data_IF_305326946647
#
_entry.id   IF_305326946647
#
_cell.length_a   1.000
_cell.length_b   1.000
_cell.length_c   1.000
_cell.angle_alpha   90.00
_cell.angle_beta   90.00
_cell.angle_gamma   90.00
#
_symmetry.space_group_name_H-M   'P 1'
#
loop_
_entity.id
_entity.type
_entity.pdbx_description
1 polymer ?
#
# COMPACT_ATOMS: atom_id res chain seq x y z
N UNK A 1 9.28 25.18 -36.46
CA UNK A 1 9.62 23.58 -35.72
C UNK A 1 10.80 23.58 -34.65
N UNK A 2 10.18 23.00 -33.36
CA UNK A 2 10.68 22.63 -32.31
C UNK A 2 10.78 21.22 -32.06
N UNK A 3 12.03 20.47 -32.61
CA UNK A 3 12.34 19.14 -31.71
C UNK A 3 12.02 19.11 -30.50
N UNK A 4 11.01 18.73 -30.08
CA UNK A 4 10.82 17.68 -28.79
C UNK A 4 11.53 15.78 -29.15
N UNK A 5 12.56 16.57 -28.91
CA UNK A 5 13.04 15.34 -28.73
C UNK A 5 13.56 14.94 -27.27
N UNK A 6 12.13 13.95 -26.88
CA UNK A 6 12.08 13.50 -25.10
C UNK A 6 13.77 13.36 -25.03
N UNK A 7 14.54 13.85 -23.85
CA UNK A 7 15.35 13.65 -22.70
C UNK A 7 14.99 12.17 -22.05
N UNK A 8 15.35 10.86 -23.47
CA UNK A 8 15.44 9.50 -22.68
C UNK A 8 16.03 9.60 -21.07
N UNK A 9 15.90 9.49 -19.97
CA UNK A 9 16.38 9.12 -19.24
C UNK A 9 16.77 8.20 -18.90
N UNK A 10 18.43 8.36 -18.90
CA UNK A 10 18.92 6.93 -18.84
C UNK A 10 18.85 6.36 -17.12
N UNK A 11 17.52 5.67 -17.67
CA UNK A 11 17.37 4.92 -16.39
C UNK A 11 17.76 3.62 -17.39
N UNK A 12 18.53 2.67 -16.10
CA UNK A 12 18.52 1.33 -16.74
C UNK A 12 17.16 0.54 -16.70
N UNK A 13 16.64 0.19 -17.84
CA UNK A 13 15.40 -0.18 -17.93
C UNK A 13 15.95 -1.93 -18.00
N UNK A 14 15.45 -2.63 -16.52
CA UNK A 14 15.69 -3.96 -16.40
C UNK A 14 14.30 -4.22 -17.12
N UNK A 15 14.51 -5.16 -18.21
CA UNK A 15 12.95 -5.82 -18.61
C UNK A 15 12.73 -7.39 -18.33
N UNK A 16 11.94 -6.51 -17.15
CA UNK A 16 11.33 -7.80 -16.44
C UNK A 16 10.70 -9.14 -17.29
N UNK A 17 10.77 -10.09 -16.69
CA UNK A 17 10.64 -11.75 -17.11
C UNK A 17 9.09 -11.85 -17.90
N UNK A 18 8.18 -11.12 -17.31
CA UNK A 18 6.52 -11.23 -18.18
C UNK A 18 6.28 -10.45 -19.33
N UNK A 19 5.79 -10.82 -20.38
CA UNK A 19 5.82 -10.46 -21.31
C UNK A 19 5.39 -9.00 -21.43
N UNK A 20 5.70 -7.48 -21.65
CA UNK A 20 4.99 -6.59 -21.54
C UNK A 20 5.10 -5.49 -20.58
N UNK A 21 5.78 -5.21 -19.11
CA UNK A 21 6.11 -4.81 -18.46
C UNK A 21 7.37 -4.20 -18.48
N UNK A 22 7.55 -2.63 -18.88
CA UNK A 22 8.78 -2.11 -18.41
C UNK A 22 8.51 -1.58 -17.32
N UNK A 23 10.43 -1.88 -16.65
CA UNK A 23 10.95 -1.53 -15.33
C UNK A 23 11.76 -0.50 -15.13
N UNK A 24 11.51 0.80 -14.66
CA UNK A 24 12.34 2.13 -14.29
C UNK A 24 13.06 2.56 -13.33
N UNK A 25 13.70 2.60 -12.73
CA UNK A 25 14.44 3.26 -11.86
C UNK A 25 14.52 4.75 -11.74
N UNK A 26 13.49 5.87 -10.80
CA UNK A 26 14.00 6.90 -11.26
C UNK A 26 14.80 7.65 -10.50
N UNK A 27 15.14 8.60 -10.86
CA UNK A 27 16.27 9.99 -10.46
C UNK A 27 15.38 10.69 -9.44
N UNK A 28 16.30 10.72 -8.24
CA UNK A 28 15.84 11.98 -6.83
C UNK A 28 15.58 13.18 -7.88
N UNK A 29 14.48 14.22 -7.51
CA UNK A 29 14.24 14.77 -7.49
C UNK A 29 14.06 15.77 -6.21
N UNK A 30 15.08 16.64 -5.66
CA UNK A 30 14.51 17.01 -4.20
C UNK A 30 14.02 18.41 -4.21
N UNK A 31 13.89 18.93 -4.83
CA UNK A 31 13.19 20.67 -4.64
C UNK A 31 11.27 20.05 -5.05
N UNK A 32 10.92 19.07 -5.51
CA UNK A 32 9.28 19.18 -6.02
C UNK A 32 9.05 17.92 -4.58
N UNK A 33 10.57 17.25 -4.03
CA UNK A 33 10.20 16.49 -2.92
C UNK A 33 10.16 17.31 -1.60
N UNK A 34 11.15 18.38 -1.61
CA UNK A 34 10.89 19.66 -0.11
C UNK A 34 9.68 19.87 -0.32
N UNK A 35 9.28 20.79 -1.64
CA UNK A 35 7.98 21.12 -1.59
C UNK A 35 6.70 20.50 -0.98
N UNK A 36 6.49 19.16 -1.38
CA UNK A 36 5.61 18.01 -1.11
C UNK A 36 5.49 18.23 0.24
N UNK A 37 7.09 17.81 0.89
CA UNK A 37 7.19 17.36 2.43
C UNK A 37 6.60 19.01 3.35
N UNK A 38 6.77 20.15 2.57
CA UNK A 38 6.80 21.74 3.33
C UNK A 38 4.80 21.39 3.59
N UNK A 39 4.13 21.17 2.62
CA UNK A 39 2.40 20.94 2.48
C UNK A 39 2.60 19.41 3.52
N UNK A 40 2.89 18.78 3.84
CA UNK A 40 1.89 17.41 4.33
C UNK A 40 2.25 17.07 5.50
N UNK A 41 4.03 17.68 5.53
CA UNK A 41 4.80 17.54 7.06
C UNK A 41 4.10 17.53 8.64
N UNK A 42 2.76 18.62 8.89
CA UNK A 42 2.55 19.17 9.87
C UNK A 42 0.98 17.48 9.84
N UNK A 43 0.45 16.43 8.92
CA UNK A 43 -0.45 15.40 9.51
C UNK A 43 0.81 14.17 9.14
N UNK A 44 2.25 13.95 9.07
CA UNK A 44 3.04 13.02 9.18
C UNK A 44 2.76 12.16 10.80
N UNK A 45 2.99 13.36 11.75
CA UNK A 45 2.49 12.72 13.41
C UNK A 45 0.94 11.35 13.89
N UNK A 46 0.34 11.87 12.79
CA UNK A 46 -0.92 11.81 12.47
C UNK A 46 -1.49 10.42 12.35
N UNK A 47 -0.53 10.14 10.85
CA UNK A 47 -0.44 8.98 10.39
C UNK A 47 0.37 8.06 11.11
N UNK A 48 1.66 8.76 11.78
CA UNK A 48 2.63 7.25 12.14
C UNK A 48 1.70 7.03 13.46
N UNK A 49 0.83 7.94 13.67
CA UNK A 49 0.57 7.25 15.41
C UNK A 49 -0.72 6.32 14.96
N UNK A 50 -1.76 6.19 13.92
CA UNK A 50 -2.91 5.52 12.99
C UNK A 50 -2.32 4.24 12.57
N UNK A 51 -0.65 4.60 11.95
CA UNK A 51 -0.56 2.94 11.41
C UNK A 51 0.46 2.28 12.58
N UNK A 52 0.92 3.06 13.78
CA UNK A 52 1.85 2.29 14.52
C UNK A 52 0.97 1.38 15.58
N UNK A 53 -0.05 2.37 16.08
CA UNK A 53 -1.43 1.60 17.08
C UNK A 53 -2.36 0.42 16.17
N UNK A 54 -2.06 0.23 14.75
CA UNK A 54 -2.60 -0.51 13.86
C UNK A 54 -2.20 -1.96 14.20
N UNK A 55 -0.97 -1.98 14.16
CA UNK A 55 0.58 -2.65 13.97
C UNK A 55 0.81 -3.24 15.19
N UNK A 56 0.64 -2.88 16.41
CA UNK A 56 1.21 -3.23 17.78
C UNK A 56 -0.05 -3.80 18.51
N UNK A 57 -0.72 -4.08 18.06
CA UNK A 57 -2.14 -4.81 19.22
C UNK A 57 -2.46 -6.27 18.61
N UNK A 58 -1.66 -7.03 18.17
CA UNK A 58 -2.32 -8.63 18.39
C UNK A 58 -1.49 -9.16 19.87
N UNK A 59 -2.77 -9.31 20.04
CA UNK A 59 -2.43 -10.20 21.94
C UNK A 59 -2.72 -11.43 20.87
N UNK A 60 -1.75 -12.40 20.70
CA UNK A 60 -2.06 -13.93 20.59
C UNK A 60 -2.86 -14.38 22.12
N UNK A 61 -4.10 -14.63 21.84
CA UNK A 61 -5.16 -15.28 22.95
C UNK A 61 -4.57 -17.14 22.31
N UNK A 62 -3.63 -17.24 23.16
CA UNK A 62 -3.88 -19.07 23.00
C UNK A 62 -4.83 -19.33 24.25
N UNK A 63 -5.50 -19.87 23.67
CA UNK A 63 -7.24 -20.88 24.55
C UNK A 63 -6.79 -21.98 24.54
N UNK A 64 -7.35 -23.16 25.39
CA UNK A 64 -7.33 -24.36 25.92
C UNK A 64 -5.88 -24.60 26.27
N UNK A 65 -5.39 -24.03 27.07
CA UNK A 65 -3.93 -23.97 28.21
C UNK A 65 -4.32 -24.62 29.50
N UNK A 66 -3.58 -25.78 29.61
CA UNK A 66 -3.84 -26.09 30.91
C UNK A 66 -3.40 -24.78 32.04
N UNK A 67 -2.90 -24.06 31.73
CA UNK A 67 -2.04 -22.83 32.91
C UNK A 67 -2.68 -21.64 32.26
N UNK A 68 -2.78 -20.50 33.15
CA UNK A 68 -2.54 -18.94 32.81
C UNK A 68 -4.35 -18.62 33.39
N UNK A 69 -4.96 -17.71 32.37
CA UNK A 69 -5.90 -16.70 33.02
C UNK A 69 -7.36 -17.61 32.53
N UNK A 70 -8.12 -18.02 33.63
CA UNK A 70 -9.40 -18.64 33.18
C UNK A 70 -10.00 -17.80 31.90
N UNK A 71 -10.81 -18.59 30.72
CA UNK A 71 -11.12 -18.56 29.80
C UNK A 71 -12.72 -18.69 30.33
N UNK A 72 -13.28 -17.63 30.48
CA UNK A 72 -14.25 -17.07 31.09
C UNK A 72 -15.56 -17.83 30.03
N UNK A 73 -15.41 -17.77 28.47
CA UNK A 73 -16.33 -18.79 28.02
C UNK A 73 -16.08 -20.33 28.08
N UNK A 74 -15.85 -20.81 29.33
CA UNK A 74 -15.18 -22.23 28.99
C UNK A 74 -15.15 -22.17 30.70
N UNK A 75 -15.90 -20.95 31.41
CA UNK A 75 -16.48 -21.68 32.88
C UNK A 75 -16.95 -23.21 33.59
N UNK A 76 -18.08 -23.50 31.98
CA UNK A 76 -18.66 -24.71 32.74
C UNK A 76 -17.91 -25.88 32.75
N UNK A 77 -16.89 -25.95 31.56
CA UNK A 77 -16.45 -26.59 31.22
C UNK A 77 -15.17 -27.19 32.39
N UNK A 78 -14.93 -25.73 33.10
CA UNK A 78 -13.77 -25.98 34.61
C UNK A 78 -14.25 -26.59 35.59
N UNK A 79 -15.96 -26.13 35.88
CA UNK A 79 -16.72 -27.01 36.81
C UNK A 79 -16.92 -28.08 36.83
N UNK A 80 -16.45 -28.93 35.39
CA UNK A 80 -16.72 -30.81 35.36
C UNK A 80 -15.18 -31.14 35.32
N UNK A 81 -14.29 -30.42 35.75
CA UNK A 81 -12.69 -30.62 36.00
C UNK A 81 -12.06 -30.48 34.90
N UNK A 82 -12.41 -30.21 33.35
CA UNK A 82 -12.22 -30.10 32.18
C UNK A 82 -10.43 -28.93 32.40
N UNK A 83 -9.03 -30.22 32.14
CA UNK A 83 -7.83 -29.38 32.17
C UNK A 83 -7.76 -28.00 31.20
N UNK A 84 -7.99 -28.15 30.46
CA UNK A 84 -8.03 -26.90 29.06
C UNK A 84 -8.89 -25.66 29.03
N UNK A 85 -9.20 -25.01 30.36
CA UNK A 85 -10.13 -23.92 30.13
C UNK A 85 -8.99 -23.00 30.43
N UNK A 86 -7.94 -22.65 30.13
CA UNK A 86 -7.12 -21.35 30.36
C UNK A 86 -7.16 -21.26 29.18
N UNK A 87 -6.64 -19.73 29.38
CA UNK A 87 -6.17 -19.12 27.76
C UNK A 87 -4.67 -18.06 28.39
N UNK A 88 -3.66 -18.02 27.52
CA UNK A 88 -2.35 -17.04 27.57
C UNK A 88 -1.97 -16.27 26.77
N UNK A 89 -2.12 -14.92 27.10
CA UNK A 89 -1.68 -13.71 26.76
C UNK A 89 -0.34 -14.18 25.73
N UNK A 90 0.25 -14.65 24.70
CA UNK A 90 1.31 -14.91 24.02
C UNK A 90 1.84 -13.63 23.72
N UNK A 91 3.78 -13.38 24.10
CA UNK A 91 4.06 -12.19 23.06
C UNK A 91 3.96 -12.23 22.13
N UNK A 92 3.11 -10.97 21.04
CA UNK A 92 3.12 -10.81 20.08
C UNK A 92 4.80 -10.65 19.74
N UNK A 93 5.38 -11.36 18.86
CA UNK A 93 6.45 -10.81 18.01
C UNK A 93 5.82 -10.37 16.77
N UNK A 94 6.21 -9.44 16.69
CA UNK A 94 5.88 -8.11 15.72
C UNK A 94 6.10 -8.57 14.60
N UNK A 95 5.22 -8.97 13.81
CA UNK A 95 5.30 -9.40 12.33
C UNK A 95 5.48 -8.37 11.62
N UNK A 96 6.67 -9.14 10.82
CA UNK A 96 7.34 -7.90 10.04
C UNK A 96 6.02 -7.53 8.94
N UNK A 97 6.01 -6.05 8.31
CA UNK A 97 4.68 -5.97 7.82
C UNK A 97 4.89 -5.20 6.38
N UNK A 98 4.85 -5.99 5.20
CA UNK A 98 5.26 -5.12 4.32
C UNK A 98 4.16 -4.15 3.95
N UNK A 99 4.26 -2.84 3.16
CA UNK A 99 3.62 -1.84 2.92
C UNK A 99 4.29 -1.68 1.35
N UNK A 100 3.18 -1.48 0.47
CA UNK A 100 3.22 -1.50 -0.88
C UNK A 100 2.55 0.21 -1.56
N UNK A 101 3.23 1.21 -1.88
CA UNK A 101 2.04 2.08 -2.40
C UNK A 101 2.93 2.02 -4.21
N UNK A 102 1.37 2.78 -4.89
CA UNK A 102 1.44 2.25 -6.47
C UNK A 102 0.71 3.55 -6.56
N UNK A 103 1.41 4.45 -7.53
CA UNK A 103 0.84 5.42 -8.03
C UNK A 103 0.40 5.71 -9.23
N UNK A 104 -0.59 6.17 -9.33
CA UNK A 104 -1.19 6.50 -10.83
C UNK A 104 -0.87 7.55 -11.49
N UNK A 105 0.41 7.60 -12.49
CA UNK A 105 0.61 8.77 -12.89
C UNK A 105 0.10 8.29 -14.75
N UNK A 106 -1.58 8.34 -14.93
CA UNK A 106 -1.54 8.78 -16.11
C UNK A 106 -1.57 10.09 -16.39
N UNK A 107 -2.36 10.56 -17.26
CA UNK A 107 -2.25 12.00 -18.02
C UNK A 107 -3.51 12.27 -17.43
N UNK A 108 -4.46 11.56 -16.78
CA UNK A 108 -5.47 12.40 -16.41
C UNK A 108 -5.57 12.85 -14.58
N UNK A 109 -4.11 12.57 -14.50
CA UNK A 109 -3.65 12.94 -13.13
C UNK A 109 -2.74 14.31 -13.28
N UNK A 110 -2.83 14.98 -14.91
CA UNK A 110 -1.97 16.21 -14.75
C UNK A 110 -2.59 17.54 -13.84
N UNK A 111 -1.68 18.21 -13.28
CA UNK A 111 -1.93 19.18 -12.49
C UNK A 111 -2.40 19.08 -11.17
N UNK A 112 -3.52 19.56 -10.44
CA UNK A 112 -3.68 19.18 -8.90
C UNK A 112 -3.91 17.17 -8.32
N UNK A 113 -3.73 16.81 -9.06
CA UNK A 113 -4.32 15.34 -9.09
C UNK A 113 -2.48 14.73 -9.15
N UNK A 114 -1.67 15.04 -10.07
CA UNK A 114 -0.38 14.87 -9.83
C UNK A 114 0.41 15.13 -8.33
N UNK A 115 0.11 16.82 -7.97
CA UNK A 115 0.45 17.06 -6.82
C UNK A 115 -0.31 16.38 -5.56
N UNK A 116 -1.83 16.05 -5.72
CA UNK A 116 -2.20 15.50 -4.59
C UNK A 116 -1.75 14.20 -4.27
N UNK A 117 -1.48 13.36 -5.61
CA UNK A 117 -0.65 11.42 -5.72
C UNK A 117 0.56 11.92 -5.05
N UNK A 118 1.42 12.96 -5.72
CA UNK A 118 2.49 12.95 -4.97
C UNK A 118 2.85 13.35 -3.28
N UNK A 119 1.85 14.03 -3.13
CA UNK A 119 1.99 14.78 -1.62
C UNK A 119 1.76 13.54 -0.51
N UNK A 120 0.27 12.87 -1.11
CA UNK A 120 -0.03 11.68 -0.53
C UNK A 120 1.07 10.60 -0.06
N UNK A 121 1.71 10.13 -1.87
CA UNK A 121 2.88 9.41 -1.26
C UNK A 121 4.28 9.44 -1.03
N UNK A 122 4.83 10.93 -0.26
CA UNK A 122 5.61 11.47 0.16
C UNK A 122 5.34 11.36 1.75
N UNK A 123 4.03 12.14 2.35
CA UNK A 123 3.02 11.98 3.43
C UNK A 123 3.26 10.40 3.95
N UNK A 124 2.91 9.49 3.31
CA UNK A 124 2.79 7.85 3.68
C UNK A 124 4.42 7.16 3.96
N UNK A 125 5.51 8.00 2.65
CA UNK A 125 6.69 7.60 2.83
C UNK A 125 7.62 7.91 4.07
N UNK A 126 7.27 8.93 4.46
CA UNK A 126 7.89 9.74 6.05
C UNK A 126 7.19 9.22 6.71
N UNK A 127 5.64 9.08 6.97
CA UNK A 127 5.19 8.13 8.07
C UNK A 127 5.29 6.98 8.56
N UNK A 128 5.31 6.33 7.28
CA UNK A 128 6.17 4.62 7.45
C UNK A 128 7.46 4.74 7.59
N UNK A 129 8.19 5.17 7.13
CA UNK A 129 9.44 4.98 7.25
C UNK A 129 9.81 5.82 8.59
N UNK A 130 9.31 6.14 9.30
CA UNK A 130 9.69 6.34 10.66
C UNK A 130 9.44 5.08 11.88
N UNK A 131 8.07 4.01 10.84
CA UNK A 131 7.99 2.93 11.33
C UNK A 131 9.45 1.84 11.74
N UNK A 132 9.43 0.87 13.15
CA UNK A 132 10.36 0.02 12.81
C UNK A 132 9.45 -1.42 12.24
N UNK A 133 10.38 -2.17 11.54
CA UNK A 133 9.71 -3.45 11.25
C UNK A 133 9.06 -3.86 10.03
N UNK A 134 8.82 -2.50 9.45
CA UNK A 134 7.99 -2.24 7.79
C UNK A 134 8.77 -1.67 6.69
N UNK A 135 8.69 -3.05 5.79
CA UNK A 135 9.02 -3.31 4.23
C UNK A 135 8.23 -2.16 3.73
N UNK A 136 8.94 -1.31 3.21
CA UNK A 136 8.45 -0.12 2.05
C UNK A 136 8.70 -0.13 1.04
N UNK A 137 7.99 -0.17 0.28
CA UNK A 137 7.37 -0.09 -1.61
C UNK A 137 7.28 0.59 -2.56
N UNK A 138 7.59 1.16 -3.04
CA UNK A 138 6.67 2.34 -3.56
C UNK A 138 7.09 2.62 -4.92
N UNK A 139 6.02 2.67 -5.97
CA UNK A 139 6.50 2.57 -7.44
C UNK A 139 4.96 3.88 -7.92
N UNK A 140 5.29 3.97 -9.34
CA UNK A 140 4.41 4.78 -9.91
C UNK A 140 3.98 3.59 -11.31
N UNK A 141 3.06 3.98 -12.13
CA UNK A 141 2.75 3.26 -13.31
C UNK A 141 1.98 4.08 -14.18
N UNK A 142 2.53 3.95 -15.16
CA UNK A 142 2.02 4.36 -16.68
C UNK A 142 2.03 3.75 -17.86
N UNK A 143 1.08 3.95 -18.94
CA UNK A 143 1.51 3.05 -20.18
C UNK A 143 1.73 3.84 -21.47
N UNK A 144 3.03 3.49 -21.98
CA UNK A 144 3.76 3.60 -22.90
C UNK A 144 4.08 2.82 -23.69
N UNK A 145 3.21 2.25 -24.67
CA UNK A 145 3.49 1.43 -25.53
C UNK A 145 3.20 0.06 -24.82
N UNK A 146 2.88 -0.17 -23.62
CA UNK A 146 2.82 -1.31 -22.96
C UNK A 146 2.88 -0.78 -20.98
N UNK A 147 2.58 -1.72 -20.27
CA UNK A 147 2.43 -1.08 -19.07
C UNK A 147 3.81 -0.56 -18.53
N UNK A 148 4.46 0.13 -17.90
CA UNK A 148 5.27 0.14 -17.46
C UNK A 148 5.51 0.98 -15.50
N UNK A 149 5.88 0.25 -15.13
CA UNK A 149 6.60 0.67 -13.72
C UNK A 149 7.66 0.87 -13.52
N UNK A 150 7.48 2.41 -12.68
CA UNK A 150 8.77 3.40 -11.97
C UNK A 150 8.97 3.35 -10.88
N UNK A 151 10.09 2.75 -10.55
CA UNK A 151 11.11 2.26 -9.19
C UNK A 151 11.07 3.46 -8.16
N UNK A 152 10.23 3.58 -7.29
CA UNK A 152 11.08 5.01 -6.28
C UNK A 152 11.62 4.47 -5.42
N UNK A 153 11.19 3.22 -4.63
CA UNK A 153 11.50 2.94 -3.86
C UNK A 153 11.34 0.84 -3.59
N UNK A 154 12.45 0.42 -3.38
CA UNK A 154 12.57 -1.39 -3.10
C UNK A 154 13.24 -1.33 -1.99
N UNK A 155 13.56 -3.04 -1.92
CA UNK A 155 14.74 -3.22 -0.26
C UNK A 155 16.40 -2.54 -0.58
N UNK A 156 16.83 -2.96 -2.03
CA UNK A 156 17.80 -2.69 -2.49
C UNK A 156 18.12 -1.02 -3.28
N UNK A 157 17.12 -0.88 -3.50
CA UNK A 157 16.82 1.19 -3.86
C UNK A 157 16.07 1.63 -3.05
N UNK A 158 16.84 2.19 -2.59
CA UNK A 158 16.00 3.62 -2.00
C UNK A 158 16.56 4.78 -1.78
N UNK A 159 16.56 5.34 -3.16
CA UNK A 159 17.51 7.05 -3.73
C UNK A 159 16.25 8.10 -2.28
N UNK A 160 17.02 8.94 -1.46
CA UNK A 160 16.02 9.78 -0.75
C UNK A 160 15.86 11.11 -2.00
N UNK A 161 14.75 11.58 -1.69
CA UNK A 161 13.77 12.25 -2.84
C UNK A 161 13.36 11.04 -4.11
N UNK A 162 13.55 10.17 -4.64
CA UNK A 162 12.73 9.68 -5.47
C UNK A 162 11.38 9.91 -5.50
N UNK A 163 10.64 10.08 -5.05
CA UNK A 163 9.10 10.53 -4.96
C UNK A 163 8.87 12.08 -5.63
N UNK A 164 9.91 12.91 -5.64
CA UNK A 164 10.06 14.10 -6.41
C UNK A 164 10.11 13.81 -7.65
N UNK A 165 10.34 13.00 -8.55
CA UNK A 165 10.24 12.51 -9.91
C UNK A 165 9.11 12.22 -10.31
N UNK A 166 8.00 11.81 -9.46
CA UNK A 166 6.41 11.24 -9.59
C UNK A 166 6.19 12.59 -11.13
N UNK A 167 5.35 11.81 -11.88
CA UNK A 167 5.04 12.93 -12.90
C UNK A 167 3.62 12.27 -13.69
N UNK A 168 2.97 13.05 -14.31
CA UNK A 168 2.12 12.83 -15.49
C UNK A 168 2.60 12.09 -16.48
N UNK A 169 2.30 11.00 -17.32
CA UNK A 169 2.81 10.30 -18.30
C UNK A 169 1.81 9.83 -19.60
N UNK A 170 1.39 9.09 -19.88
CA UNK A 170 0.35 8.88 -20.55
C UNK A 170 -0.87 8.11 -20.19
N UNK A 171 -0.95 7.19 -20.53
CA UNK A 171 -2.26 6.44 -19.76
C UNK A 171 -2.21 5.07 -18.52
N UNK A 172 -3.09 4.40 -18.71
CA UNK A 172 -2.72 3.74 -17.44
C UNK A 172 -3.55 2.49 -17.54
N UNK A 173 -3.22 1.06 -16.62
CA UNK A 173 -3.52 -0.08 -16.74
C UNK A 173 -3.59 -0.57 -15.57
N UNK A 174 -4.50 -0.25 -14.41
CA UNK A 174 -4.50 -0.08 -13.41
C UNK A 174 -4.07 -2.18 -13.05
N UNK A 175 -5.10 -2.62 -13.68
CA UNK A 175 -4.87 -4.06 -13.56
C UNK A 175 -3.78 -4.94 -13.93
N UNK A 176 -3.27 -4.38 -14.75
CA UNK A 176 -1.87 -5.03 -14.95
C UNK A 176 -1.08 -4.69 -13.89
N UNK A 177 -0.65 -3.19 -13.78
CA UNK A 177 0.04 -2.75 -12.70
C UNK A 177 0.45 -3.31 -11.03
N UNK A 178 -1.29 -3.39 -11.09
CA UNK A 178 -1.16 -3.93 -9.34
C UNK A 178 -1.02 -5.28 -9.47
N UNK A 179 -0.94 -6.32 -10.58
CA UNK A 179 -0.44 -7.69 -10.66
C UNK A 179 1.06 -7.96 -10.51
N UNK A 180 1.34 -6.57 -11.43
CA UNK A 180 2.88 -6.49 -11.88
C UNK A 180 3.91 -6.01 -10.55
N UNK A 181 2.86 -5.04 -9.78
CA UNK A 181 3.59 -4.89 -8.76
C UNK A 181 3.15 -5.60 -7.39
N UNK A 182 2.75 -5.90 -7.54
CA UNK A 182 2.54 -7.41 -6.36
C UNK A 182 3.47 -8.10 -6.58
N UNK A 183 3.84 -8.86 -8.07
CA UNK A 183 4.29 -9.79 -8.06
C UNK A 183 6.18 -9.57 -8.07
N UNK A 184 6.25 -8.50 -7.84
CA UNK A 184 7.70 -7.70 -7.47
C UNK A 184 8.05 -7.89 -6.17
N UNK A 185 6.98 -6.92 -5.39
CA UNK A 185 6.83 -6.89 -4.05
C UNK A 185 7.12 -8.73 -3.51
N UNK A 186 6.77 -9.81 -4.13
CA UNK A 186 6.35 -11.32 -3.52
C UNK A 186 7.95 -11.49 -3.87
N UNK A 187 8.65 -11.08 -4.76
CA UNK A 187 10.29 -11.53 -4.62
C UNK A 187 11.14 -11.19 -3.37
N UNK A 188 10.45 -10.10 -2.78
CA UNK A 188 11.13 -9.36 -1.68
C UNK A 188 10.76 -10.02 -0.29
N UNK A 189 9.37 -10.64 -0.30
CA UNK A 189 8.40 -10.38 0.99
C UNK A 189 7.52 -12.03 0.86
N UNK A 190 7.51 -12.34 2.50
CA UNK A 190 6.31 -13.26 2.16
C UNK A 190 5.49 -13.06 3.39
N UNK A 191 5.51 -11.86 3.77
CA UNK A 191 4.46 -11.42 4.41
C UNK A 191 3.32 -10.85 4.38
N UNK A 192 2.67 -10.51 5.06
CA UNK A 192 1.27 -9.82 4.47
C UNK A 192 1.69 -8.16 4.08
N UNK A 193 1.11 -8.39 3.20
CA UNK A 193 0.93 -7.05 2.32
C UNK A 193 0.34 -5.88 2.43
N UNK A 194 -0.16 -4.68 3.19
CA UNK A 194 -0.73 -3.54 3.12
C UNK A 194 -0.40 -3.26 1.27
N UNK A 195 -1.17 -2.52 0.85
CA UNK A 195 -1.19 -1.95 -0.61
C UNK A 195 -1.84 -0.63 -0.89
N UNK A 196 -1.16 0.12 -1.13
CA UNK A 196 -2.18 1.35 -1.27
C UNK A 196 -1.97 1.74 -2.75
N UNK A 197 -3.42 2.15 -3.43
CA UNK A 197 -3.76 2.24 -4.67
C UNK A 197 -3.83 3.85 -4.55
N UNK A 198 -2.93 4.72 -5.24
CA UNK A 198 -3.42 6.22 -5.46
C UNK A 198 -3.49 6.39 -6.60
N UNK A 199 -5.21 6.81 -7.25
CA UNK A 199 -5.57 6.83 -8.54
C UNK A 199 -6.41 8.23 -8.65
N UNK A 200 -7.09 8.47 -9.74
CA UNK A 200 -8.18 9.29 -10.04
C UNK A 200 -9.18 8.28 -10.08
N UNK A 201 -9.16 7.14 -10.27
CA UNK A 201 -10.05 6.00 -10.62
C UNK A 201 -10.89 5.88 -11.85
N UNK A 202 -10.31 6.72 -12.95
CA UNK A 202 -10.16 6.28 -14.45
C UNK A 202 -9.21 5.38 -15.04
N UNK A 203 -9.33 3.92 -15.03
CA UNK A 203 -8.32 3.44 -15.73
C UNK A 203 -9.03 2.57 -17.17
N UNK A 204 -7.61 2.54 -18.21
CA UNK A 204 -8.31 2.52 -19.51
C UNK A 204 -8.47 1.24 -19.63
N UNK A 205 -8.25 0.32 -18.65
CA UNK A 205 -9.36 -1.10 -18.84
C UNK A 205 -10.41 -0.98 -18.44
N UNK A 206 -11.41 -2.26 -18.36
CA UNK A 206 -12.79 -2.33 -17.99
C UNK A 206 -11.88 -2.73 -16.31
N UNK A 207 -13.90 -1.90 -15.94
CA UNK A 207 -13.84 -1.84 -14.16
C UNK A 207 -13.67 -3.33 -13.84
N UNK A 208 -14.42 -3.92 -14.48
CA UNK A 208 -14.18 -5.83 -14.16
C UNK A 208 -12.62 -6.34 -14.58
N UNK A 209 -11.72 -5.80 -15.21
CA UNK A 209 -10.78 -5.93 -15.57
C UNK A 209 -10.12 -5.99 -14.02
N UNK A 210 -10.08 -4.71 -13.59
CA UNK A 210 -9.14 -4.19 -12.77
C UNK A 210 -9.52 -4.67 -11.62
N UNK A 211 -11.17 -5.46 -10.97
CA UNK A 211 -11.44 -5.77 -9.98
C UNK A 211 -11.22 -7.01 -9.86
N UNK A 212 -10.88 -7.61 -10.94
CA UNK A 212 -10.30 -9.47 -10.86
C UNK A 212 -8.99 -9.21 -10.62
N UNK A 213 -8.11 -8.56 -11.63
CA UNK A 213 -6.67 -7.83 -10.59
C UNK A 213 -6.79 -7.96 -9.09
N UNK A 214 -7.73 -7.08 -8.52
CA UNK A 214 -7.70 -6.89 -6.88
C UNK A 214 -7.75 -8.05 -6.57
N UNK A 215 -9.35 -8.42 -7.09
CA UNK A 215 -8.72 -10.15 -6.31
C UNK A 215 -7.88 -10.94 -6.35
N UNK A 216 -7.64 -11.22 -7.37
CA UNK A 216 -6.54 -11.91 -7.68
C UNK A 216 -5.16 -11.69 -6.78
N UNK A 217 -4.52 -10.44 -6.22
CA UNK A 217 -3.82 -10.10 -5.06
C UNK A 217 -4.24 -10.22 -4.29
N UNK A 218 -5.26 -10.06 -3.91
CA UNK A 218 -5.96 -10.11 -2.54
C UNK A 218 -5.59 -11.45 -1.85
N UNK A 219 -6.20 -12.39 -2.98
CA UNK A 219 -5.71 -13.94 -2.30
C UNK A 219 -4.50 -14.50 -2.21
N UNK A 220 -3.92 -13.29 -2.71
CA UNK A 220 -2.00 -13.89 -2.24
C UNK A 220 -1.44 -13.24 -1.18
N UNK A 221 -2.59 -12.95 0.02
CA UNK A 221 -2.15 -12.38 0.73
C UNK A 221 -2.05 -10.14 1.19
N UNK A 222 -2.63 -9.89 0.12
CA UNK A 222 -2.49 -8.47 0.29
C UNK A 222 -3.78 -7.74 0.22
N UNK A 223 -3.87 -6.78 1.12
CA UNK A 223 -4.42 -5.79 1.41
C UNK A 223 -4.76 -4.52 0.62
N UNK A 224 -5.63 -4.87 -0.29
CA UNK A 224 -5.73 -3.53 -1.00
C UNK A 224 -6.46 -2.40 -0.78
N UNK A 225 -5.84 -1.07 -0.27
CA UNK A 225 -6.50 0.44 -0.30
C UNK A 225 -6.87 1.14 -1.39
N UNK A 226 -7.68 1.48 -1.95
CA UNK A 226 -7.47 2.91 -3.18
C UNK A 226 -7.56 3.97 -1.96
N UNK A 227 -6.76 4.52 -2.44
CA UNK A 227 -6.58 6.17 -2.20
C UNK A 227 -7.02 7.15 -3.07
N UNK A 228 -8.21 7.49 -3.76
CA UNK A 228 -8.85 7.70 -4.97
C UNK A 228 -8.84 9.69 -4.38
N UNK A 229 -8.07 10.39 -5.82
CA UNK A 229 -7.80 11.56 -6.14
C UNK A 229 -9.22 12.25 -6.79
N UNK A 230 -10.14 12.76 -6.69
CA UNK A 230 -11.36 13.20 -7.39
C UNK A 230 -11.47 12.33 -8.31
N UNK A 231 -12.35 10.71 -7.54
CA UNK A 231 -12.48 9.75 -8.34
C UNK A 231 -13.65 10.14 -9.56
N UNK A 232 -12.97 9.84 -10.82
CA UNK A 232 -14.30 10.07 -11.98
C UNK A 232 -15.15 8.87 -12.40
N UNK A 233 -14.55 7.48 -11.11
CA UNK A 233 -15.53 6.81 -11.28
C UNK A 233 -15.94 6.54 -9.64
N UNK A 234 -16.89 5.75 -8.95
CA UNK A 234 -17.12 5.11 -7.79
C UNK A 234 -15.79 4.17 -7.83
N UNK A 235 -14.79 4.43 -7.34
CA UNK A 235 -13.84 3.53 -6.51
C UNK A 235 -14.39 2.04 -5.80
N UNK A 236 -15.80 2.11 -5.50
CA UNK A 236 -16.17 0.64 -4.95
C UNK A 236 -16.14 -0.20 -5.92
N UNK A 237 -17.17 0.15 -6.99
CA UNK A 237 -17.09 -0.81 -8.22
C UNK A 237 -15.63 -1.40 -8.14
N UNK A 238 -14.04 -1.15 -8.10
CA UNK A 238 -13.28 -1.81 -8.44
C UNK A 238 -12.45 -2.11 -6.82
N UNK A 239 -12.71 -1.77 -5.81
CA UNK A 239 -11.85 -1.60 -4.69
C UNK A 239 -12.60 -2.48 -4.13
N UNK A 240 -12.82 -2.99 -3.10
CA UNK A 240 -13.85 -3.07 -0.95
C UNK A 240 -13.51 -2.47 -0.64
N UNK A 241 -12.07 -1.46 -0.60
CA UNK A 241 -11.78 -0.52 0.97
C UNK A 241 -10.89 0.80 -0.24
N UNK A 242 -11.81 1.82 0.33
CA UNK A 242 -11.77 3.12 -0.47
C UNK A 242 -11.55 3.95 0.35
N UNK A 243 -10.62 5.06 0.12
CA UNK A 243 -10.70 6.56 0.91
C UNK A 243 -10.97 7.39 -0.06
N UNK A 244 -11.60 8.20 -0.34
CA UNK A 244 -11.13 9.71 -0.97
C UNK A 244 -10.67 9.92 -0.46
N UNK A 245 -9.66 11.48 -0.97
CA UNK A 245 -8.91 12.09 -0.67
C UNK A 245 -9.51 13.70 -0.59
N UNK A 246 -10.55 13.59 -0.13
CA UNK A 246 -11.08 14.93 0.01
C UNK A 246 -10.45 16.38 0.89
N UNK A 247 -9.73 15.70 1.98
CA UNK A 247 -8.76 16.71 3.05
C UNK A 247 -7.82 15.32 3.24
N UNK A 248 -6.39 16.37 3.44
CA UNK A 248 -5.30 15.70 4.16
C UNK A 248 -5.38 15.30 5.53
N UNK A 249 -6.32 16.36 6.35
CA UNK A 249 -6.32 16.18 7.44
C UNK A 249 -7.24 14.79 7.70
N UNK A 250 -8.10 14.53 7.42
CA UNK A 250 -9.04 13.19 7.43
C UNK A 250 -8.47 11.64 6.80
N UNK A 251 -7.63 12.26 5.72
CA UNK A 251 -6.57 10.69 5.38
C UNK A 251 -5.99 10.35 6.34
N UNK A 252 -5.71 10.62 7.19
CA UNK A 252 -4.29 10.20 8.77
C UNK A 252 -6.30 9.11 9.24
N UNK A 253 -7.43 10.12 10.37
CA UNK A 253 -7.75 9.03 10.39
C UNK A 253 -8.96 8.13 9.74
N UNK A 254 -8.97 7.99 8.19
CA UNK A 254 -9.59 7.03 7.47
C UNK A 254 -8.60 6.24 7.23
N UNK A 255 -7.60 6.47 6.76
CA UNK A 255 -6.47 5.10 6.90
C UNK A 255 -6.48 4.59 7.73
N UNK A 256 -6.21 5.14 8.80
CA UNK A 256 -6.19 4.50 10.12
C UNK A 256 -7.31 3.39 10.56
N UNK A 257 -8.34 3.65 10.14
CA UNK A 257 -9.67 2.87 10.13
C UNK A 257 -9.01 1.76 8.94
N UNK A 258 -8.89 1.87 7.99
CA UNK A 258 -9.00 0.75 6.93
C UNK A 258 -8.08 0.01 6.75
N UNK A 259 -6.87 0.59 7.53
CA UNK A 259 -6.08 -0.37 8.15
C UNK A 259 -5.99 -1.04 9.29
N UNK A 260 -6.44 -1.08 10.19
CA UNK A 260 -7.01 -2.02 11.38
C UNK A 260 -8.11 -2.95 10.53
N UNK A 261 -9.11 -2.48 9.73
CA UNK A 261 -9.55 -3.27 9.45
C UNK A 261 -8.95 -4.39 7.97
N UNK A 262 -8.35 -4.02 7.36
CA UNK A 262 -7.08 -4.52 6.67
C UNK A 262 -6.59 -5.69 7.12
N UNK A 263 -6.07 -5.17 8.26
CA UNK A 263 -5.23 -6.32 9.08
C UNK A 263 -6.04 -7.55 9.93
N UNK A 264 -7.15 -6.83 10.47
CA UNK A 264 -8.13 -8.15 10.79
C UNK A 264 -9.08 -9.10 10.08
N UNK A 265 -9.27 -8.60 8.49
CA UNK A 265 -9.64 -9.18 7.55
C UNK A 265 -8.29 -10.56 7.37
N UNK A 266 -7.08 -9.86 7.38
CA UNK A 266 -5.95 -10.92 7.29
C UNK A 266 -5.83 -11.99 8.00
N UNK A 267 -5.94 -11.64 9.29
CA UNK A 267 -5.92 -12.36 10.39
C UNK A 267 -6.86 -13.31 10.43
N UNK A 268 -8.35 -13.30 10.46
CA UNK A 268 -8.94 -14.28 10.43
C UNK A 268 -8.88 -15.01 9.43
N UNK A 269 -8.44 -14.73 7.74
CA UNK A 269 -7.91 -15.77 6.67
C UNK A 269 -6.82 -16.50 7.25
N UNK A 270 -6.09 -16.46 8.09
CA UNK A 270 -4.83 -17.51 8.41
C UNK A 270 -5.49 -18.46 9.61
N UNK A 271 -6.77 -18.37 10.10
CA UNK A 271 -7.05 -18.95 11.38
C UNK A 271 -8.14 -20.43 10.77
N UNK A 272 -8.50 -19.61 9.31
CA UNK A 272 -9.30 -20.97 8.53
C UNK A 272 -8.34 -21.76 7.85
#
# INVERSE_FOLDING_TARGET
ERNLVGKICEGRAERGTQKGCIVIKEKPYKDRYMDSLSRVRKYIPAISKSLKCSSMEYKLIHRGMRSGMLDTGKIAEAFQGVPTVYMREGQVKSDKIAVCILIDESGSMYGEGETAARDTAVLLNEAIGTLQNVDLYIYGHSTDGGTALYVYREKSFCPKYALGSTDSRWGNNDGTAIREAAARVRKHTKENVLFFMISDGAPNESVETVRQAVLDVEKQGFAIVAVSIEPQYDPSLMYHRNVNLTDMSRLAVDLGKMVKKAIADNTNRKIQ
#
